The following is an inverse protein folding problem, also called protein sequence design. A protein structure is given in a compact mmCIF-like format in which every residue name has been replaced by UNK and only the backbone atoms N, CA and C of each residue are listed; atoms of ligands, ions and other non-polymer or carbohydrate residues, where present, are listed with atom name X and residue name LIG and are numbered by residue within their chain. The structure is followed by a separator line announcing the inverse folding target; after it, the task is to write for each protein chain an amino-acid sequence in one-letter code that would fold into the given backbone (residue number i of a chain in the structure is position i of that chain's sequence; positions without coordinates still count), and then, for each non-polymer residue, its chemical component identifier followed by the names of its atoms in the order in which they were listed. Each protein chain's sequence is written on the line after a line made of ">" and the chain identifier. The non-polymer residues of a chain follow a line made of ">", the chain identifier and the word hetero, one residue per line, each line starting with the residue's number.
data_IF_080093528872
#
_entry.id   IF_080093528872
#
_cell.length_a   1.000
_cell.length_b   1.000
_cell.length_c   1.000
_cell.angle_alpha   90.00
_cell.angle_beta   90.00
_cell.angle_gamma   90.00
#
_symmetry.space_group_name_H-M   'P 1'
#
loop_
_entity.id
_entity.type
_entity.pdbx_description
1 polymer ?
#
# COMPACT_ATOMS: atom_id res chain seq x y z
N UNK A 1 -10.21 28.87 -21.46
CA UNK A 1 -11.83 28.57 -21.16
C UNK A 1 -11.97 28.38 -19.55
N UNK A 2 -10.87 28.82 -18.42
CA UNK A 2 -10.94 28.35 -17.21
C UNK A 2 -11.11 29.48 -16.84
N UNK A 3 -12.78 29.93 -15.70
CA UNK A 3 -12.51 31.14 -14.85
C UNK A 3 -12.01 30.91 -13.86
N UNK A 4 -11.88 29.70 -13.31
CA UNK A 4 -11.56 29.74 -11.41
C UNK A 4 -11.01 28.67 -11.70
N UNK A 5 -9.95 28.15 -10.43
CA UNK A 5 -9.35 26.78 -9.79
C UNK A 5 -9.77 27.09 -8.57
N UNK A 6 -10.11 25.96 -7.76
CA UNK A 6 -10.45 25.85 -6.24
C UNK A 6 -9.71 24.03 -5.94
N UNK A 7 -9.24 24.18 -4.84
CA UNK A 7 -8.71 22.76 -3.93
C UNK A 7 -9.58 23.23 -3.24
N UNK A 8 -10.58 21.86 -3.09
CA UNK A 8 -12.24 21.34 -1.86
C UNK A 8 -11.34 20.07 -0.96
N UNK A 9 -10.25 20.16 -1.41
CA UNK A 9 -9.59 18.63 -0.40
C UNK A 9 -10.12 18.73 1.09
N UNK A 10 -9.96 17.39 1.39
CA UNK A 10 -10.44 17.25 2.48
C UNK A 10 -10.69 15.69 3.25
N UNK A 11 -10.71 15.60 4.29
CA UNK A 11 -10.70 13.84 4.68
C UNK A 11 -11.42 13.18 3.83
N UNK A 12 -12.19 13.24 3.32
CA UNK A 12 -12.92 12.14 2.34
C UNK A 12 -11.87 12.15 0.86
N UNK A 13 -10.89 13.10 0.64
CA UNK A 13 -10.56 12.64 -0.06
C UNK A 13 -9.82 14.45 -1.16
N UNK A 14 -9.21 13.80 -1.79
CA UNK A 14 -8.78 15.30 -2.77
C UNK A 14 -9.77 15.50 -3.64
N UNK A 15 -9.91 16.77 -4.06
CA UNK A 15 -11.19 17.20 -4.86
C UNK A 15 -10.39 18.19 -5.11
N UNK A 16 -10.47 18.39 -6.49
CA UNK A 16 -10.22 19.79 -7.42
C UNK A 16 -10.97 20.22 -8.39
N UNK A 17 -11.60 21.63 -7.77
CA UNK A 17 -12.61 21.99 -8.83
C UNK A 17 -12.49 22.99 -9.54
N UNK A 18 -12.60 22.80 -11.40
CA UNK A 18 -12.30 23.86 -12.38
C UNK A 18 -13.43 24.82 -12.98
N UNK A 19 -13.75 25.29 -13.11
CA UNK A 19 -14.80 26.39 -13.33
C UNK A 19 -14.17 26.83 -14.78
N UNK A 20 -15.51 26.35 -15.57
CA UNK A 20 -15.01 26.73 -16.68
C UNK A 20 -15.95 28.15 -17.49
N UNK A 21 -15.16 28.94 -18.55
CA UNK A 21 -16.29 30.26 -19.05
C UNK A 21 -17.26 29.79 -19.46
N UNK A 22 -18.11 30.42 -19.80
CA UNK A 22 -19.67 30.77 -20.45
C UNK A 22 -18.97 30.24 -21.99
N UNK A 23 -19.93 29.31 -22.37
CA UNK A 23 -19.87 28.39 -23.40
C UNK A 23 -18.59 27.56 -23.78
N UNK A 24 -17.98 27.22 -22.76
CA UNK A 24 -16.57 26.36 -22.58
C UNK A 24 -17.53 24.67 -23.11
N UNK A 25 -16.83 23.50 -23.52
CA UNK A 25 -17.67 22.55 -23.27
C UNK A 25 -16.77 21.74 -22.95
N UNK A 26 -17.28 21.34 -21.15
CA UNK A 26 -16.36 20.57 -20.36
C UNK A 26 -15.46 19.31 -20.87
N UNK A 27 -15.85 18.40 -22.02
CA UNK A 27 -15.28 17.35 -22.62
C UNK A 27 -14.20 17.75 -23.23
N UNK A 28 -13.92 18.90 -24.02
CA UNK A 28 -13.18 19.82 -25.11
C UNK A 28 -11.87 19.91 -24.02
N UNK A 29 -12.20 20.75 -22.80
CA UNK A 29 -11.56 21.18 -21.72
C UNK A 29 -10.76 20.52 -21.27
N UNK A 30 -11.36 19.21 -20.55
CA UNK A 30 -10.78 18.47 -20.52
C UNK A 30 -9.81 17.55 -21.00
N UNK A 31 -10.04 16.82 -22.11
CA UNK A 31 -9.21 16.49 -22.93
C UNK A 31 -7.92 17.40 -23.68
N UNK A 32 -8.41 18.69 -23.47
CA UNK A 32 -7.25 19.31 -23.59
C UNK A 32 -6.22 19.58 -22.32
N UNK A 33 -6.45 19.73 -21.32
CA UNK A 33 -5.48 19.12 -19.89
C UNK A 33 -4.91 17.95 -20.04
N UNK A 34 -5.95 16.76 -20.37
CA UNK A 34 -4.76 15.89 -20.27
C UNK A 34 -3.99 15.98 -21.21
N UNK A 35 -4.10 16.29 -22.45
CA UNK A 35 -3.09 16.75 -22.93
C UNK A 35 -1.77 17.66 -23.23
N UNK A 36 -2.18 18.73 -22.50
CA UNK A 36 -0.98 19.77 -21.78
C UNK A 36 -0.78 19.81 -20.65
N UNK A 37 -1.08 19.47 -19.92
CA UNK A 37 -0.45 18.95 -18.69
C UNK A 37 -0.55 17.78 -18.10
N UNK A 38 -0.31 17.68 -16.60
CA UNK A 38 -0.05 16.55 -16.09
C UNK A 38 -0.77 15.60 -15.25
N UNK A 39 -2.43 16.37 -15.58
CA UNK A 39 -3.31 15.25 -15.02
C UNK A 39 -3.27 14.17 -15.35
N UNK A 40 -2.67 14.25 -16.72
CA UNK A 40 -2.72 12.17 -17.25
C UNK A 40 -1.14 12.33 -17.17
N UNK A 41 -1.12 11.11 -16.28
CA UNK A 41 0.83 10.58 -16.60
C UNK A 41 0.68 9.28 -16.32
N UNK A 42 1.99 9.01 -16.59
CA UNK A 42 2.32 7.81 -16.98
C UNK A 42 3.30 7.19 -15.56
N UNK A 43 3.14 6.37 -14.54
CA UNK A 43 4.09 6.28 -13.38
C UNK A 43 4.31 4.66 -13.63
N UNK A 44 5.83 4.89 -13.87
CA UNK A 44 6.38 3.53 -13.54
C UNK A 44 6.70 2.80 -12.52
N UNK A 45 6.16 1.76 -12.28
CA UNK A 45 6.89 1.40 -10.85
C UNK A 45 8.16 0.30 -10.70
N UNK A 46 8.54 0.66 -10.35
CA UNK A 46 10.00 -0.34 -10.29
C UNK A 46 9.89 -0.32 -8.78
N UNK A 47 9.48 -1.42 -7.96
CA UNK A 47 9.79 -1.98 -6.63
C UNK A 47 11.09 -3.09 -6.62
N UNK A 48 11.50 -2.78 -5.46
CA UNK A 48 12.70 -3.83 -5.34
C UNK A 48 12.54 -4.22 -4.14
N UNK A 49 12.78 -5.60 -4.22
CA UNK A 49 12.19 -6.20 -2.35
C UNK A 49 13.10 -6.98 -2.05
N UNK A 50 14.17 -7.37 -0.88
CA UNK A 50 14.78 -8.49 -0.63
C UNK A 50 14.16 -9.66 -0.68
N UNK A 51 14.00 -10.49 -1.36
CA UNK A 51 13.33 -12.24 -1.58
C UNK A 51 14.41 -12.81 -1.07
N UNK A 52 14.26 -13.82 0.29
CA UNK A 52 15.49 -14.58 0.18
C UNK A 52 16.43 -14.07 0.20
N UNK A 53 16.83 -12.54 0.93
CA UNK A 53 17.90 -12.22 0.76
C UNK A 53 18.43 -11.78 -0.51
N UNK A 54 18.06 -12.11 -1.69
CA UNK A 54 18.36 -11.21 -2.80
C UNK A 54 17.15 -9.99 -3.64
N UNK A 55 18.13 -8.85 -3.41
CA UNK A 55 17.23 -7.96 -4.62
C UNK A 55 16.28 -8.52 -5.71
N UNK A 56 14.64 -8.80 -5.89
CA UNK A 56 13.90 -8.71 -7.07
C UNK A 56 13.14 -7.64 -7.44
N UNK A 57 13.02 -7.58 -8.67
CA UNK A 57 11.95 -7.11 -9.37
C UNK A 57 10.53 -7.47 -9.07
N UNK A 58 9.57 -6.59 -8.30
CA UNK A 58 8.45 -7.47 -8.01
C UNK A 58 7.36 -6.81 -8.29
N UNK A 59 6.60 -7.28 -9.12
CA UNK A 59 4.82 -6.51 -8.87
C UNK A 59 4.29 -6.07 -7.94
N UNK A 60 3.08 -5.69 -7.73
CA UNK A 60 2.21 -5.72 -6.42
C UNK A 60 1.48 -7.01 -6.27
N UNK A 61 1.32 -7.93 -6.60
CA UNK A 61 1.05 -9.43 -6.66
C UNK A 61 2.30 -10.22 -6.43
N UNK A 62 3.22 -9.68 -6.65
CA UNK A 62 4.52 -10.41 -5.88
C UNK A 62 4.82 -9.80 -4.10
N UNK A 63 4.64 -8.64 -4.02
CA UNK A 63 4.84 -8.05 -2.97
C UNK A 63 3.82 -8.47 -2.13
N UNK A 64 2.79 -8.65 -2.42
CA UNK A 64 2.05 -9.05 -0.98
C UNK A 64 1.78 -10.78 -1.30
N UNK A 65 2.21 -11.24 -1.64
CA UNK A 65 2.35 -12.83 -1.75
C UNK A 65 3.39 -13.22 -0.90
N UNK A 66 4.84 -12.51 -0.97
CA UNK A 66 6.17 -12.13 -0.26
C UNK A 66 5.74 -12.03 1.30
N UNK A 67 5.09 -11.07 1.49
CA UNK A 67 4.17 -10.34 2.80
C UNK A 67 3.54 -11.39 3.04
N UNK A 68 3.04 -12.21 3.30
CA UNK A 68 2.07 -12.89 3.80
C UNK A 68 2.30 -14.50 3.72
N UNK A 69 3.57 -14.88 3.06
CA UNK A 69 4.44 -15.74 3.24
C UNK A 69 5.30 -15.63 4.30
N UNK A 70 5.96 -14.30 4.45
CA UNK A 70 6.68 -13.56 5.89
C UNK A 70 6.02 -13.82 6.58
N UNK A 71 4.53 -13.37 7.00
CA UNK A 71 3.95 -13.27 8.06
C UNK A 71 3.38 -14.68 8.57
N UNK A 72 3.33 -16.14 7.79
CA UNK A 72 3.27 -16.56 8.49
C UNK A 72 4.38 -17.53 9.06
N UNK A 73 5.42 -17.30 8.39
CA UNK A 73 6.73 -17.72 8.86
C UNK A 73 6.92 -16.86 10.01
N UNK A 74 6.51 -16.02 10.28
CA UNK A 74 7.07 -14.82 11.75
C UNK A 74 5.83 -15.54 12.71
N UNK A 75 4.96 -15.62 12.34
CA UNK A 75 3.93 -16.23 13.06
C UNK A 75 3.96 -17.75 13.73
N UNK A 76 4.61 -18.46 13.13
CA UNK A 76 5.21 -20.23 13.25
C UNK A 76 6.36 -19.69 14.02
N UNK A 77 7.67 -18.57 14.03
CA UNK A 77 8.35 -18.65 14.78
C UNK A 77 8.37 -18.25 16.06
N UNK A 78 6.75 -17.50 16.34
CA UNK A 78 6.78 -16.87 17.33
C UNK A 78 5.95 -18.23 18.12
N UNK A 79 5.19 -18.83 17.71
CA UNK A 79 4.23 -19.61 18.34
C UNK A 79 5.30 -20.71 18.82
N UNK A 80 6.39 -21.35 17.85
CA UNK A 80 7.05 -22.51 18.07
C UNK A 80 7.79 -21.65 19.81
N UNK A 81 8.33 -20.60 19.65
CA UNK A 81 8.85 -20.05 21.09
C UNK A 81 8.16 -20.14 21.86
N UNK A 82 6.68 -19.20 21.29
CA UNK A 82 6.30 -19.60 23.08
C UNK A 82 5.22 -20.87 23.34
N UNK A 83 5.22 -21.39 22.54
CA UNK A 83 5.04 -23.41 22.91
C UNK A 83 6.58 -23.98 23.66
N UNK A 84 7.74 -23.33 23.35
CA UNK A 84 8.84 -24.05 24.23
C UNK A 84 8.82 -23.39 25.66
N UNK A 85 7.97 -22.10 25.19
CA UNK A 85 8.62 -21.14 26.94
C UNK A 85 7.43 -22.20 27.84
N UNK A 86 6.49 -22.31 26.99
CA UNK A 86 5.45 -23.01 27.60
C UNK A 86 5.59 -23.96 28.22
N UNK A 87 6.13 -24.88 27.63
CA UNK A 87 6.81 -26.55 27.82
C UNK A 87 7.74 -26.21 29.17
N UNK A 88 8.61 -25.16 28.88
CA UNK A 88 9.43 -25.40 29.82
C UNK A 88 8.87 -25.41 31.39
N UNK A 89 8.10 -24.36 31.45
CA UNK A 89 7.21 -23.87 32.73
C UNK A 89 6.50 -24.93 33.00
N UNK A 90 5.77 -25.65 31.77
CA UNK A 90 4.49 -26.73 32.26
C UNK A 90 5.89 -28.25 32.95
N UNK A 91 7.29 -28.36 32.52
CA UNK A 91 8.07 -29.10 33.23
C UNK A 91 8.48 -28.86 34.60
N UNK A 92 8.56 -27.53 34.95
CA UNK A 92 9.01 -26.85 36.33
C UNK A 92 7.83 -26.84 37.25
N UNK A 93 6.29 -26.64 36.52
CA UNK A 93 5.48 -27.34 37.50
C UNK A 93 4.91 -28.37 38.18
N UNK A 94 5.23 -29.25 36.77
CA UNK A 94 5.37 -31.27 37.15
C UNK A 94 5.92 -31.24 37.91
N UNK A 95 7.37 -30.93 37.85
CA UNK A 95 8.28 -30.84 38.75
C UNK A 95 7.95 -30.30 40.33
N UNK A 96 7.19 -29.22 40.37
CA UNK A 96 6.68 -28.95 41.88
C UNK A 96 5.97 -29.30 42.33
N UNK A 97 4.88 -30.46 41.89
CA UNK A 97 3.74 -30.71 42.16
C UNK A 97 3.57 -32.33 42.50
N UNK A 98 5.28 -32.79 42.55
CA UNK A 98 5.60 -33.91 43.37
C UNK A 98 5.96 -33.64 44.88
#
# INVERSE_FOLDING_TARGET
>A
GISHIQDESDKSGMRVIIELKRGEVPEVVLNNLYKQTQLQDSFGINMVALIDGQPKLCNLKDLVAVFLDHRREVVTRRTVFELRKARERGHVLEGLAV
#
